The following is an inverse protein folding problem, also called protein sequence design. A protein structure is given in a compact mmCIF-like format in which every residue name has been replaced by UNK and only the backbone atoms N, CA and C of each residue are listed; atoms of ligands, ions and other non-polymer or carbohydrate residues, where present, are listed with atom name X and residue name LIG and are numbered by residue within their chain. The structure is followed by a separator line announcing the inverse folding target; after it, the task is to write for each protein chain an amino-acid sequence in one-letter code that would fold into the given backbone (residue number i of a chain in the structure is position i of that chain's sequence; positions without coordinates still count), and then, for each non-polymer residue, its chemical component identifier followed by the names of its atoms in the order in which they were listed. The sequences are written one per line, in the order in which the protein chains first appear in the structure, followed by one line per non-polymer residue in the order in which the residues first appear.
data_IF_722788012456
#
_entry.id   IF_722788012456
#
_cell.length_a   1.000
_cell.length_b   1.000
_cell.length_c   1.000
_cell.angle_alpha   90.00
_cell.angle_beta   90.00
_cell.angle_gamma   90.00
#
_symmetry.space_group_name_H-M   'P 1'
#
loop_
_entity.id
_entity.type
_entity.pdbx_description
1 polymer ?
#
# COMPACT_ATOMS: atom_id res chain seq x y z
N UNK A 1 12.29 11.25 69.50
CA UNK A 1 10.60 11.76 68.62
C UNK A 1 11.03 13.11 67.21
N UNK A 2 11.65 13.89 67.77
CA UNK A 2 12.31 14.73 66.89
C UNK A 2 13.08 14.14 65.81
N UNK A 3 14.27 13.31 66.20
CA UNK A 3 15.39 12.55 65.21
C UNK A 3 13.94 11.56 64.18
N UNK A 4 13.02 11.02 64.71
CA UNK A 4 12.33 9.73 63.74
C UNK A 4 11.70 11.15 62.48
N UNK A 5 11.14 12.03 63.20
CA UNK A 5 10.34 12.94 62.40
C UNK A 5 11.46 13.41 61.18
N UNK A 6 12.50 13.94 61.59
CA UNK A 6 13.77 14.51 60.86
C UNK A 6 13.82 13.48 59.69
N UNK A 7 14.05 12.17 60.42
CA UNK A 7 14.09 10.88 59.02
C UNK A 7 13.33 10.56 58.35
N UNK A 8 12.38 10.55 58.99
CA UNK A 8 10.81 10.44 57.77
C UNK A 8 10.66 11.71 56.73
N UNK A 9 11.18 12.93 57.25
CA UNK A 9 11.43 13.92 55.97
C UNK A 9 12.45 14.05 55.56
N UNK A 10 13.24 13.20 55.38
CA UNK A 10 14.78 12.94 54.28
C UNK A 10 14.25 11.87 53.47
N UNK A 11 13.65 10.95 54.05
CA UNK A 11 13.20 9.42 53.55
C UNK A 11 12.47 10.06 52.21
N UNK A 12 11.39 10.48 52.81
CA UNK A 12 10.51 11.33 51.97
C UNK A 12 10.88 12.16 50.74
N UNK A 13 11.73 12.67 50.92
CA UNK A 13 12.14 13.83 49.90
C UNK A 13 12.84 13.20 48.99
N UNK A 14 13.85 11.87 49.37
CA UNK A 14 14.23 10.73 48.74
C UNK A 14 13.15 10.28 47.34
N UNK A 15 12.04 9.83 47.84
CA UNK A 15 11.39 9.41 47.15
C UNK A 15 10.85 10.05 46.32
N UNK A 16 10.47 11.43 46.28
CA UNK A 16 10.15 12.42 45.27
C UNK A 16 11.52 12.52 44.09
N UNK A 17 12.27 12.17 44.22
CA UNK A 17 13.83 11.80 43.21
C UNK A 17 13.81 10.81 42.16
N UNK A 18 12.61 9.78 42.35
CA UNK A 18 12.52 8.85 41.70
C UNK A 18 11.17 8.81 40.62
N UNK A 19 11.48 10.28 39.81
CA UNK A 19 10.50 10.24 39.06
C UNK A 19 11.03 8.98 37.88
N UNK A 20 10.36 8.34 37.37
CA UNK A 20 10.13 8.08 36.11
C UNK A 20 10.25 8.89 34.80
N UNK A 21 11.40 9.07 33.98
CA UNK A 21 11.89 10.37 33.09
C UNK A 21 10.69 10.11 32.15
N UNK A 22 10.56 10.55 31.55
CA UNK A 22 9.98 10.56 29.73
C UNK A 22 10.27 9.37 29.00
N UNK A 23 11.85 9.12 29.38
CA UNK A 23 11.77 8.06 28.59
C UNK A 23 11.47 6.53 29.23
N UNK A 24 10.39 6.57 29.75
CA UNK A 24 9.91 5.14 30.41
C UNK A 24 8.40 5.28 29.72
N UNK A 25 8.18 6.54 29.34
CA UNK A 25 6.64 6.36 28.94
C UNK A 25 6.84 6.26 27.26
N UNK A 26 8.08 6.59 26.35
CA UNK A 26 8.73 6.88 25.31
C UNK A 26 9.03 5.34 24.93
N UNK A 27 8.77 4.39 24.79
CA UNK A 27 8.94 3.07 24.04
C UNK A 27 8.42 3.14 22.50
N UNK A 28 10.26 3.23 21.74
CA UNK A 28 9.62 2.82 20.42
C UNK A 28 9.08 1.60 20.22
N UNK A 29 7.72 1.78 19.23
CA UNK A 29 7.36 0.59 18.23
C UNK A 29 8.83 -0.41 17.56
N UNK A 30 8.94 -1.52 18.46
CA UNK A 30 10.18 -2.11 17.55
C UNK A 30 9.96 -2.49 16.31
N UNK A 31 8.59 -2.63 15.52
CA UNK A 31 8.26 -2.99 14.75
C UNK A 31 7.71 -1.75 13.53
N UNK A 32 7.29 -0.40 13.65
CA UNK A 32 6.96 0.40 13.28
C UNK A 32 7.74 0.71 12.10
N UNK A 33 6.82 1.16 10.44
CA UNK A 33 7.60 1.59 9.96
C UNK A 33 7.95 3.47 10.24
N UNK A 34 8.65 3.58 10.48
CA UNK A 34 9.44 5.01 11.06
C UNK A 34 9.70 6.49 9.78
N UNK A 35 9.19 7.37 10.05
CA UNK A 35 9.84 8.11 8.84
C UNK A 35 11.17 8.07 8.57
N UNK A 36 11.99 7.97 9.89
CA UNK A 36 13.65 7.25 9.85
C UNK A 36 13.62 6.07 9.27
N UNK A 37 12.93 5.18 9.39
CA UNK A 37 13.03 3.46 8.64
C UNK A 37 13.10 3.90 7.17
N UNK A 38 11.55 4.92 6.31
CA UNK A 38 11.76 5.22 5.04
C UNK A 38 12.96 6.22 4.52
N UNK A 39 13.93 6.93 5.65
CA UNK A 39 14.93 7.35 5.00
C UNK A 39 16.56 6.83 4.78
N UNK A 40 16.14 5.21 5.68
CA UNK A 40 17.64 4.46 5.99
C UNK A 40 18.30 3.75 4.55
N UNK A 41 19.13 4.28 4.32
CA UNK A 41 19.74 3.83 2.60
C UNK A 41 19.55 2.28 2.79
N UNK A 42 19.45 1.37 3.84
CA UNK A 42 19.95 -0.23 4.14
C UNK A 42 18.13 -0.71 3.56
N UNK A 43 17.17 0.30 3.51
CA UNK A 43 15.91 -0.21 4.20
C UNK A 43 15.05 -0.36 2.51
N UNK A 44 15.62 0.15 1.55
CA UNK A 44 15.21 0.85 0.34
C UNK A 44 14.85 -0.68 -0.47
N UNK A 45 15.53 -1.30 -0.39
CA UNK A 45 15.17 -2.87 -0.93
C UNK A 45 14.30 -3.69 -0.54
N UNK A 46 13.99 -3.84 0.79
CA UNK A 46 12.51 -4.03 1.71
C UNK A 46 11.38 -2.78 1.69
N UNK A 47 11.70 -2.32 1.12
CA UNK A 47 10.33 -1.32 0.57
C UNK A 47 9.94 -1.50 -0.60
N UNK A 48 10.94 -2.08 -1.77
CA UNK A 48 10.53 -2.34 -3.14
C UNK A 48 9.88 -3.41 -3.14
N UNK A 49 10.59 -4.64 -2.09
CA UNK A 49 10.48 -6.14 -1.96
C UNK A 49 9.35 -6.17 -1.36
N UNK A 50 8.59 -4.89 -0.62
CA UNK A 50 7.03 -4.95 -0.15
C UNK A 50 6.13 -4.28 -0.70
N UNK A 51 6.55 -3.46 -1.84
CA UNK A 51 5.67 -3.33 -3.13
C UNK A 51 5.55 -4.51 -4.18
N UNK A 52 6.61 -5.28 -4.59
CA UNK A 52 5.97 -6.40 -4.80
C UNK A 52 5.20 -7.50 -4.29
N UNK A 53 5.59 -7.81 -2.94
CA UNK A 53 4.95 -8.49 -2.06
C UNK A 53 3.13 -8.33 -2.12
N UNK A 54 2.82 -7.22 -2.86
CA UNK A 54 1.25 -6.78 -2.96
C UNK A 54 0.70 -7.31 -3.93
N UNK A 55 1.91 -8.10 -4.62
CA UNK A 55 1.16 -8.77 -6.15
C UNK A 55 0.53 -10.06 -5.77
N UNK A 56 1.28 -10.67 -5.01
CA UNK A 56 0.77 -12.24 -4.64
C UNK A 56 0.03 -12.23 -3.52
N UNK A 57 0.08 -11.00 -2.51
CA UNK A 57 -1.40 -11.32 -1.70
C UNK A 57 -2.64 -11.09 -2.19
N UNK A 58 -2.96 -12.53 -2.38
CA UNK A 58 -4.06 -13.01 -2.94
C UNK A 58 -5.24 -13.63 -1.91
N UNK A 59 -6.84 -13.89 -1.99
CA UNK A 59 -7.38 -14.09 -0.72
C UNK A 59 -8.58 -14.70 -1.60
N UNK A 60 -9.14 -15.76 -1.68
CA UNK A 60 -10.59 -16.00 -2.38
C UNK A 60 -11.60 -14.90 -2.27
N UNK A 61 -11.45 -14.11 -1.26
CA UNK A 61 -12.85 -13.38 -0.80
C UNK A 61 -12.34 -12.10 -1.66
N UNK A 62 -11.26 -11.64 -1.89
CA UNK A 62 -10.41 -10.74 -2.84
C UNK A 62 -9.46 -10.98 -4.15
N UNK A 63 -9.91 -11.35 -4.90
CA UNK A 63 -8.59 -12.33 -5.48
C UNK A 63 -7.90 -11.38 -6.57
N UNK A 64 -7.00 -11.02 -6.41
CA UNK A 64 -6.15 -10.73 -7.63
C UNK A 64 -6.02 -11.02 -9.08
N UNK A 65 -6.94 -11.98 -8.71
CA UNK A 65 -7.20 -12.33 -10.34
C UNK A 65 -8.67 -11.78 -11.09
N UNK A 66 -8.37 -10.98 -12.10
CA UNK A 66 -10.17 -10.70 -12.22
C UNK A 66 -11.14 -11.81 -12.44
N UNK A 67 -11.05 -12.82 -12.19
CA UNK A 67 -12.23 -14.28 -12.72
C UNK A 67 -13.77 -13.48 -11.99
N UNK A 68 -13.40 -13.35 -10.68
CA UNK A 68 -15.00 -12.87 -10.28
C UNK A 68 -15.72 -11.44 -10.62
N UNK A 69 -14.49 -10.18 -11.18
CA UNK A 69 -14.82 -9.39 -11.70
C UNK A 69 -14.76 -9.40 -12.84
N UNK A 70 -14.34 -10.08 -13.28
CA UNK A 70 -14.68 -10.20 -15.09
C UNK A 70 -15.51 -11.46 -15.74
N UNK A 71 -14.57 -12.42 -15.85
CA UNK A 71 -15.13 -13.51 -16.41
C UNK A 71 -16.52 -14.50 -16.20
N UNK A 72 -16.77 -14.47 -14.24
CA UNK A 72 -17.81 -14.96 -13.93
C UNK A 72 -18.98 -13.86 -13.91
N UNK A 73 -19.06 -12.37 -14.16
CA UNK A 73 -19.82 -11.93 -14.95
C UNK A 73 -19.94 -11.43 -15.85
N UNK A 74 -19.49 -12.15 -17.14
CA UNK A 74 -19.80 -12.28 -18.47
C UNK A 74 -20.45 -13.47 -18.79
N UNK A 75 -20.34 -13.94 -20.25
CA UNK A 75 -21.43 -15.52 -20.91
C UNK A 75 -19.98 -16.69 -20.62
N UNK A 76 -18.70 -16.22 -20.28
CA UNK A 76 -17.70 -17.00 -19.98
C UNK A 76 -17.68 -18.60 -19.28
N UNK A 77 -17.91 -18.21 -18.07
CA UNK A 77 -17.48 -18.50 -16.76
C UNK A 77 -18.83 -18.95 -15.81
N UNK A 78 -18.68 -19.66 -14.62
CA UNK A 78 -19.65 -19.71 -13.81
C UNK A 78 -18.96 -20.03 -12.14
N UNK A 79 -19.20 -19.24 -11.20
CA UNK A 79 -18.86 -18.84 -9.96
C UNK A 79 -18.07 -20.27 -9.50
N UNK A 80 -19.01 -21.36 -9.90
CA UNK A 80 -18.99 -22.83 -9.58
C UNK A 80 -18.51 -22.77 -7.63
N UNK A 81 -18.62 -24.09 -6.99
CA UNK A 81 -19.01 -23.96 -5.67
C UNK A 81 -19.94 -25.22 -5.42
N UNK A 82 -19.87 -25.51 -3.98
CA UNK A 82 -20.82 -26.59 -3.99
C UNK A 82 -22.28 -25.92 -4.42
N UNK A 83 -22.58 -24.84 -3.60
CA UNK A 83 -24.22 -24.48 -3.70
C UNK A 83 -23.88 -22.56 -4.24
N UNK A 84 -25.14 -22.39 -4.37
CA UNK A 84 -25.55 -20.87 -4.26
C UNK A 84 -25.07 -20.01 -3.06
N UNK A 85 -24.88 -20.79 -2.26
CA UNK A 85 -24.81 -19.70 -0.70
C UNK A 85 -23.12 -19.32 -0.46
N UNK A 86 -22.10 -20.63 -1.13
CA UNK A 86 -21.31 -20.50 -1.26
C UNK A 86 -20.38 -19.02 -1.73
N UNK A 87 -19.91 -18.39 -1.55
CA UNK A 87 -19.40 -16.93 -1.26
C UNK A 87 -20.60 -16.74 -2.36
N UNK A 88 -21.63 -16.57 -1.60
CA UNK A 88 -22.87 -15.89 -2.17
C UNK A 88 -22.77 -14.28 -2.87
N UNK A 89 -21.59 -13.70 -2.60
CA UNK A 89 -21.40 -12.40 -3.26
C UNK A 89 -20.89 -12.67 -4.64
N UNK A 90 -20.12 -13.39 -4.86
CA UNK A 90 -19.49 -13.90 -6.20
C UNK A 90 -21.17 -14.21 -7.30
N UNK A 91 -21.84 -15.20 -6.05
CA UNK A 91 -23.09 -15.13 -7.65
C UNK A 91 -23.85 -13.96 -7.62
N UNK A 92 -24.21 -13.12 -6.67
CA UNK A 92 -24.84 -11.88 -7.26
C UNK A 92 -24.09 -11.12 -8.21
N UNK A 93 -22.98 -10.79 -8.09
CA UNK A 93 -22.23 -10.71 -9.05
C UNK A 93 -22.64 -11.46 -11.18
N UNK A 94 -22.36 -12.76 -10.61
CA UNK A 94 -22.73 -13.76 -12.26
C UNK A 94 -24.06 -13.74 -12.43
N UNK A 95 -25.17 -13.21 -11.56
CA UNK A 95 -26.35 -13.09 -12.33
C UNK A 95 -27.01 -11.83 -12.29
N UNK A 96 -25.78 -10.88 -12.00
CA UNK A 96 -26.06 -9.49 -11.82
C UNK A 96 -27.53 -8.98 -11.14
N UNK A 97 -27.63 -9.74 -9.94
CA UNK A 97 -28.89 -9.47 -9.21
C UNK A 97 -28.76 -9.41 -7.45
N UNK A 98 -29.10 -8.71 -6.47
CA UNK A 98 -29.00 -8.62 -5.21
C UNK A 98 -27.73 -7.80 -4.76
N UNK A 99 -26.82 -7.58 -6.26
CA UNK A 99 -25.68 -6.70 -6.12
C UNK A 99 -26.15 -5.36 -5.65
N UNK A 100 -25.58 -4.82 -3.95
CA UNK A 100 -25.51 -3.59 -3.68
C UNK A 100 -24.62 -3.07 -3.21
N UNK A 101 -24.60 -1.27 -2.58
CA UNK A 101 -23.02 -0.79 -2.18
C UNK A 101 -22.58 -1.43 -0.50
N UNK A 102 -23.08 -2.25 0.17
CA UNK A 102 -22.65 -3.05 1.21
C UNK A 102 -22.38 -4.55 0.59
N UNK A 103 -22.25 -4.79 -0.63
CA UNK A 103 -21.57 -6.37 -1.29
C UNK A 103 -20.34 -6.46 -0.88
N UNK A 104 -19.86 -7.42 0.08
CA UNK A 104 -18.89 -7.78 -0.11
C UNK A 104 -17.82 -7.71 -1.06
N UNK A 105 -16.29 -7.93 -0.36
CA UNK A 105 -15.36 -8.46 -1.61
C UNK A 105 -15.10 -6.93 -2.53
N UNK A 106 -15.80 -6.09 -3.07
CA UNK A 106 -15.33 -4.83 -3.90
C UNK A 106 -14.77 -4.04 -3.26
N UNK A 107 -14.97 -3.64 -1.59
CA UNK A 107 -14.54 -3.03 -1.05
C UNK A 107 -12.77 -3.56 -0.61
N UNK A 108 -12.55 -5.03 -0.56
CA UNK A 108 -11.67 -5.60 -0.20
C UNK A 108 -11.21 -5.08 -1.62
N UNK A 109 -11.25 -5.58 -2.45
CA UNK A 109 -10.18 -5.29 -3.59
C UNK A 109 -9.52 -3.88 -3.86
N UNK A 110 -10.78 -2.87 -3.84
CA UNK A 110 -10.24 -1.61 -4.02
C UNK A 110 -9.27 -1.10 -2.61
N UNK A 111 -9.11 -1.96 -1.43
CA UNK A 111 -8.64 -1.52 -0.15
C UNK A 111 -6.98 -2.03 -0.65
N UNK A 112 -7.27 -3.71 -1.12
CA UNK A 112 -5.97 -3.80 -0.90
C UNK A 112 -4.74 -3.24 -2.10
N UNK A 113 -5.84 -3.11 -3.86
CA UNK A 113 -4.84 -2.10 -4.35
C UNK A 113 -4.65 -1.40 -4.28
N UNK A 114 -5.25 0.11 -3.29
CA UNK A 114 -4.52 1.06 -2.75
C UNK A 114 -3.57 0.84 -1.71
N UNK A 115 -3.46 -0.32 -0.76
CA UNK A 115 -2.35 -0.68 -0.25
C UNK A 115 -1.14 -0.95 -0.77
N UNK A 116 -1.16 -1.57 -2.21
CA UNK A 116 -0.43 -1.96 -3.02
C UNK A 116 0.23 -0.54 -3.92
N UNK A 117 -0.61 0.61 -3.97
CA UNK A 117 0.02 1.73 -4.33
C UNK A 117 0.42 2.52 -3.38
N UNK A 118 -0.26 2.45 -2.06
CA UNK A 118 0.62 3.35 -0.95
C UNK A 118 2.39 2.54 -0.77
N UNK A 119 2.62 1.47 -0.78
CA UNK A 119 3.47 0.84 -0.58
C UNK A 119 4.81 1.06 -1.86
N UNK A 120 4.21 1.52 -2.93
CA UNK A 120 5.00 1.96 -4.49
C UNK A 120 5.24 3.25 -4.03
N UNK A 121 4.16 4.23 -3.50
CA UNK A 121 4.65 5.41 -3.27
C UNK A 121 5.40 5.57 -2.13
N UNK A 122 5.31 4.49 -1.10
CA UNK A 122 6.93 4.98 0.15
C UNK A 122 7.83 4.24 -0.63
N UNK A 123 8.10 3.20 -1.54
CA UNK A 123 9.40 3.04 -1.70
C UNK A 123 9.97 4.31 -2.87
N UNK A 124 8.98 4.75 -4.18
CA UNK A 124 9.52 5.97 -4.66
C UNK A 124 10.13 7.32 -3.92
N UNK A 125 8.85 7.41 -2.86
CA UNK A 125 9.45 8.79 -1.59
C UNK A 125 10.95 8.42 -1.24
N UNK A 126 10.95 7.09 -1.05
CA UNK A 126 12.29 6.83 -0.28
C UNK A 126 13.82 7.02 -1.56
N UNK A 127 13.30 6.35 -2.96
CA UNK A 127 14.29 6.42 -4.31
C UNK A 127 14.81 7.34 -3.96
N UNK A 128 13.80 8.73 -4.44
CA UNK A 128 14.04 10.20 -4.51
C UNK A 128 14.56 11.25 -3.74
N UNK A 129 14.67 10.61 -2.00
CA UNK A 129 15.75 10.88 -1.46
C UNK A 129 17.25 10.91 -1.96
N UNK A 130 17.58 9.59 -2.13
CA UNK A 130 19.00 8.82 -2.46
C UNK A 130 19.65 9.83 -3.87
N UNK A 131 20.78 9.80 -3.63
CA UNK A 131 21.69 10.28 -4.74
C UNK A 131 21.84 9.03 -5.36
N UNK A 132 21.99 9.26 -7.02
CA UNK A 132 21.92 8.04 -7.75
C UNK A 132 23.78 8.03 -7.63
N UNK A 133 24.62 8.51 -7.19
CA UNK A 133 26.13 7.73 -6.85
C UNK A 133 25.84 6.93 -5.39
N UNK A 134 25.31 6.74 -4.71
CA UNK A 134 24.76 6.53 -3.62
C UNK A 134 24.18 4.74 -3.49
N UNK A 135 23.38 4.34 -4.28
CA UNK A 135 22.52 3.66 -4.86
C UNK A 135 21.84 3.16 -6.24
N UNK A 136 23.12 2.24 -6.96
CA UNK A 136 22.97 2.17 -8.34
C UNK A 136 21.76 1.74 -8.83
N UNK A 137 20.84 0.74 -8.53
CA UNK A 137 19.85 0.86 -9.02
C UNK A 137 18.56 1.20 -9.00
N UNK A 138 18.98 2.88 -8.37
CA UNK A 138 17.63 3.85 -7.86
C UNK A 138 16.92 4.37 -9.34
N UNK A 139 16.96 4.36 -10.57
CA UNK A 139 16.84 4.39 -11.71
C UNK A 139 15.87 3.40 -12.35
N UNK A 140 16.35 2.13 -12.16
CA UNK A 140 15.68 0.73 -12.68
C UNK A 140 14.20 0.95 -11.31
N UNK A 141 14.66 0.85 -10.62
CA UNK A 141 13.74 0.09 -9.39
C UNK A 141 12.87 1.48 -9.18
N UNK A 142 13.12 2.48 -9.63
CA UNK A 142 11.60 4.05 -9.82
C UNK A 142 10.92 3.10 -11.08
N UNK A 143 11.63 2.77 -12.43
CA UNK A 143 10.63 2.68 -12.86
C UNK A 143 9.66 1.22 -12.75
N UNK A 144 10.71 0.41 -12.32
CA UNK A 144 9.73 -0.66 -11.47
C UNK A 144 8.22 -0.46 -10.44
N UNK A 145 8.76 0.46 -9.71
CA UNK A 145 7.69 0.86 -8.71
C UNK A 145 6.53 1.53 -9.40
N UNK A 146 7.22 2.24 -10.77
CA UNK A 146 5.78 2.97 -11.35
C UNK A 146 5.06 2.54 -12.06
N UNK A 147 5.83 1.58 -12.72
CA UNK A 147 4.96 -0.21 -13.51
C UNK A 147 4.12 -0.98 -12.71
N UNK A 148 4.46 -1.35 -11.62
CA UNK A 148 3.82 -1.72 -10.30
C UNK A 148 2.49 -0.90 -9.93
N UNK A 149 2.85 0.47 -9.56
CA UNK A 149 1.55 1.36 -9.18
C UNK A 149 1.00 1.40 -10.60
N UNK A 150 1.17 1.96 -11.69
CA UNK A 150 0.44 1.73 -13.03
C UNK A 150 -0.20 0.50 -13.31
N UNK A 151 0.01 -0.83 -12.72
CA UNK A 151 -0.63 -2.28 -12.74
C UNK A 151 -1.75 -2.03 -11.71
N UNK A 152 -1.47 -1.42 -10.55
CA UNK A 152 -2.58 -1.52 -9.50
C UNK A 152 -3.93 -0.21 -9.88
N UNK A 153 -3.32 0.81 -10.54
CA UNK A 153 -4.34 1.58 -11.06
C UNK A 153 -4.97 1.44 -11.96
N UNK A 154 -4.13 0.33 -13.03
CA UNK A 154 -4.79 -0.10 -13.78
C UNK A 154 -6.42 -0.82 -13.45
N UNK A 155 -6.32 -2.19 -12.74
CA UNK A 155 -6.80 -2.46 -12.11
C UNK A 155 -7.99 -1.81 -11.20
N UNK A 156 -7.52 -0.72 -10.49
CA UNK A 156 -9.02 0.33 -10.09
C UNK A 156 -9.71 0.55 -11.20
N UNK A 157 -8.95 0.77 -12.25
CA UNK A 157 -9.62 2.32 -13.53
C UNK A 157 -10.87 0.52 -14.19
N UNK A 158 -10.15 -0.48 -14.18
CA UNK A 158 -10.87 -1.24 -14.92
C UNK A 158 -12.11 -1.71 -14.34
N UNK A 159 -11.89 -1.46 -12.89
CA UNK A 159 -13.44 -2.43 -11.93
C UNK A 159 -14.14 -0.82 -11.71
N UNK A 160 -13.58 0.33 -11.41
CA UNK A 160 -14.51 1.42 -10.65
C UNK A 160 -14.74 2.49 -12.03
N UNK A 161 -13.64 2.65 -12.92
CA UNK A 161 -13.79 4.05 -13.51
C UNK A 161 -13.01 4.84 -13.66
N UNK A 162 -13.46 5.49 -11.78
CA UNK A 162 -13.12 6.92 -11.66
C UNK A 162 -12.40 6.68 -10.10
N UNK A 163 -11.34 6.60 -9.88
CA UNK A 163 -10.58 6.57 -8.68
C UNK A 163 -10.33 7.91 -7.96
N UNK A 164 -9.54 8.05 -6.95
CA UNK A 164 -8.37 8.67 -6.51
C UNK A 164 -7.24 8.68 -6.94
N UNK A 165 -6.06 9.55 -7.52
CA UNK A 165 -5.23 9.13 -8.18
C UNK A 165 -3.90 9.92 -6.87
N UNK A 166 -3.56 9.63 -6.25
CA UNK A 166 -2.56 9.66 -5.03
C UNK A 166 -1.21 8.85 -5.25
N UNK A 167 -0.25 9.93 -5.87
CA UNK A 167 1.50 9.50 -5.86
C UNK A 167 2.00 9.76 -4.74
N UNK A 168 3.21 9.36 -4.99
CA UNK A 168 4.83 9.75 -3.41
C UNK A 168 4.90 11.06 -2.94
N UNK A 169 3.74 12.01 -3.92
CA UNK A 169 3.65 13.96 -3.43
C UNK A 169 3.73 13.94 -2.01
N UNK A 170 4.07 14.68 -1.62
CA UNK A 170 4.24 15.26 -0.07
C UNK A 170 2.97 15.51 0.62
N UNK A 171 1.60 14.65 0.43
CA UNK A 171 0.17 14.61 0.66
C UNK A 171 0.53 14.18 2.34
N UNK A 172 -0.33 15.01 3.16
CA UNK A 172 -0.59 14.49 4.46
C UNK A 172 -1.73 13.57 4.37
N UNK A 173 -1.83 12.43 5.57
CA UNK A 173 -1.78 11.37 5.60
C UNK A 173 -3.52 11.86 5.98
N UNK A 174 -3.74 12.75 6.37
CA UNK A 174 -5.22 13.52 7.24
C UNK A 174 -5.62 13.94 6.26
N UNK A 175 -5.08 14.48 4.75
CA UNK A 175 -5.98 15.26 3.49
C UNK A 175 -6.24 13.98 2.78
N UNK A 176 -5.77 13.04 2.70
CA UNK A 176 -6.46 11.83 1.88
C UNK A 176 -7.29 11.13 1.50
N UNK A 177 -8.47 11.75 2.90
CA UNK A 177 -10.29 12.03 2.96
C UNK A 177 -10.68 12.95 1.94
N UNK A 178 -9.76 14.09 1.73
CA UNK A 178 -10.51 15.14 0.90
C UNK A 178 -10.00 14.41 -0.80
N UNK A 179 -9.68 13.85 -0.95
CA UNK A 179 -9.03 13.60 -2.72
C UNK A 179 -10.24 13.14 -3.25
N UNK A 180 -11.16 13.82 -4.12
CA UNK A 180 -11.98 13.32 -5.08
C UNK A 180 -11.66 12.47 -6.11
N UNK A 181 -12.49 11.44 -6.42
CA UNK A 181 -12.61 10.05 -6.97
C UNK A 181 -13.13 11.25 -8.61
N UNK A 182 -13.06 12.02 -8.68
CA UNK A 182 -13.90 12.87 -10.08
C UNK A 182 -12.81 13.96 -10.02
N UNK A 183 -11.85 14.36 -9.90
CA UNK A 183 -10.72 15.37 -9.72
C UNK A 183 -10.14 15.24 -10.81
N UNK A 184 -9.98 14.00 -11.81
CA UNK A 184 -9.28 13.95 -13.05
C UNK A 184 -11.02 13.34 -14.00
N UNK A 185 -10.65 13.87 -15.62
CA UNK A 185 -11.68 13.11 -16.50
C UNK A 185 -11.48 11.51 -16.63
N UNK A 186 -12.63 10.85 -17.28
CA UNK A 186 -11.64 9.59 -17.57
C UNK A 186 -10.83 9.17 -18.52
N UNK A 187 -10.41 10.01 -19.58
CA UNK A 187 -9.43 10.42 -20.07
C UNK A 187 -7.94 10.66 -19.45
N UNK A 188 -8.13 11.48 -18.80
CA UNK A 188 -7.06 12.24 -18.04
C UNK A 188 -6.32 11.12 -17.12
N UNK A 189 -7.23 10.52 -16.34
CA UNK A 189 -6.90 9.36 -15.28
C UNK A 189 -6.08 8.15 -15.99
N UNK A 190 -6.38 8.32 -17.36
CA UNK A 190 -6.35 7.20 -18.65
C UNK A 190 -4.71 7.51 -18.30
N UNK A 191 -4.26 8.48 -18.79
CA UNK A 191 -3.38 9.50 -19.28
C UNK A 191 -2.53 9.30 -18.50
N UNK A 192 -2.76 9.21 -16.57
CA UNK A 192 -1.81 9.13 -15.80
C UNK A 192 -1.14 7.68 -15.76
N UNK A 193 -1.89 7.07 -15.82
CA UNK A 193 -1.52 5.36 -15.81
C UNK A 193 -0.82 4.82 -16.87
N UNK A 194 -0.88 5.53 -18.18
CA UNK A 194 0.24 5.39 -19.50
C UNK A 194 1.27 5.78 -19.06
N UNK A 195 1.01 6.90 -18.65
CA UNK A 195 2.46 7.44 -18.04
C UNK A 195 3.48 7.10 -17.60
N UNK A 196 3.06 6.58 -16.03
CA UNK A 196 3.78 5.37 -15.52
C UNK A 196 4.19 4.24 -16.17
N UNK A 197 3.58 3.63 -16.79
CA UNK A 197 4.05 2.58 -17.48
C UNK A 197 5.06 3.15 -18.38
N UNK A 198 5.07 4.18 -19.43
CA UNK A 198 6.06 4.49 -20.51
C UNK A 198 7.13 4.64 -19.58
N UNK A 199 7.34 5.51 -18.69
CA UNK A 199 8.38 5.24 -18.18
C UNK A 199 9.11 4.78 -18.00
N UNK A 200 8.08 3.58 -17.44
CA UNK A 200 8.86 2.16 -17.02
C UNK A 200 9.55 1.41 -18.43
N UNK A 201 8.53 1.77 -19.26
CA UNK A 201 9.30 0.76 -20.49
C UNK A 201 10.63 1.83 -21.37
N UNK A 202 10.68 3.19 -21.47
CA UNK A 202 11.91 3.83 -21.29
C UNK A 202 12.88 3.83 -20.77
N UNK A 203 12.60 3.07 -19.42
CA UNK A 203 13.98 2.97 -18.54
C UNK A 203 14.25 1.77 -18.35
N UNK A 204 13.33 0.57 -18.05
CA UNK A 204 13.71 -1.47 -18.07
C UNK A 204 14.57 -1.59 -18.89
N UNK A 205 15.36 -2.32 -18.57
CA UNK A 205 16.18 -3.26 -19.07
C UNK A 205 15.36 -4.44 -20.03
N UNK A 206 15.76 -4.45 -20.98
CA UNK A 206 15.43 -6.06 -22.21
C UNK A 206 15.09 -7.05 -21.03
N UNK A 207 16.34 -7.38 -20.24
CA UNK A 207 16.75 -8.77 -19.64
C UNK A 207 16.63 -8.17 -18.17
N UNK A 208 15.96 -8.79 -17.26
CA UNK A 208 16.02 -8.87 -15.95
C UNK A 208 17.13 -9.87 -15.36
N UNK A 209 17.83 -9.44 -14.38
CA UNK A 209 18.87 -10.56 -13.53
C UNK A 209 18.26 -11.36 -12.80
N UNK A 210 16.93 -10.97 -12.27
CA UNK A 210 16.10 -11.43 -11.18
C UNK A 210 15.10 -11.90 -11.98
N UNK A 211 14.57 -13.12 -11.47
CA UNK A 211 12.94 -13.48 -12.36
C UNK A 211 12.18 -12.60 -11.28
N UNK A 212 10.88 -12.30 -12.36
CA UNK A 212 9.88 -12.14 -11.82
C UNK A 212 9.63 -10.74 -12.03
N UNK A 213 11.07 -9.55 -12.02
CA UNK A 213 10.81 -8.33 -12.37
C UNK A 213 10.55 -8.04 -13.94
N UNK A 214 9.55 -7.05 -13.80
CA UNK A 214 9.20 -6.17 -15.18
C UNK A 214 10.60 -5.92 -16.09
N UNK A 215 10.46 -6.57 -16.71
CA UNK A 215 11.07 -6.19 -18.02
C UNK A 215 11.03 -4.86 -19.28
N UNK A 216 11.35 -4.17 -20.57
CA UNK A 216 10.77 -3.51 -20.87
C UNK A 216 9.54 -4.50 -21.37
N UNK A 217 9.74 -5.16 -21.85
CA UNK A 217 8.48 -6.41 -22.56
C UNK A 217 7.35 -6.99 -21.64
#
# INVERSE_FOLDING_TARGET
MKNIISFAIILSAIFTLTSCGDSFLNENATSAVTDNFVKQQNQIEGLVTSAYAGLGNDHYTYPFNLWPYGDIRSDDAKKGGRDESDCINYHYLEISEGVNSTTDGLDDIWYHLYCGIARCNTALHSLELKSNSNYANKVEEIAEMKFLRAHFYYKLKILFKFVPWITEEDIDKDDYTTIGNRVYSNEDLWKKIISDFEDAYKTLPEVQSVVARPTKY
#
